data_IF_811487713527
#
_entry.id   IF_811487713527
#
_cell.length_a   1.000
_cell.length_b   1.000
_cell.length_c   1.000
_cell.angle_alpha   90.00
_cell.angle_beta   90.00
_cell.angle_gamma   90.00
#
_symmetry.space_group_name_H-M   'P 1'
#
loop_
_entity.id
_entity.type
_entity.pdbx_description
1 polymer ?
#
# COMPACT_ATOMS: atom_id res chain seq x y z
N UNK A 1 -8.86 15.15 -19.38
CA UNK A 1 -9.43 14.00 -17.87
C UNK A 1 -7.96 13.40 -17.06
N UNK A 2 -7.61 14.98 -16.19
CA UNK A 2 -6.72 14.55 -15.12
C UNK A 2 -6.56 13.36 -14.37
N UNK A 3 -6.12 12.32 -14.25
CA UNK A 3 -5.28 11.31 -13.58
C UNK A 3 -4.88 12.04 -12.09
N UNK A 4 -5.54 11.30 -10.99
CA UNK A 4 -5.47 11.82 -9.97
C UNK A 4 -5.39 10.57 -8.58
N UNK A 5 -4.02 10.93 -8.05
CA UNK A 5 -3.68 9.75 -7.19
C UNK A 5 -3.53 10.83 -5.44
N UNK A 6 -4.36 10.21 -4.80
CA UNK A 6 -4.36 10.86 -3.75
C UNK A 6 -3.52 10.39 -2.37
N UNK A 7 -2.61 10.45 -1.68
CA UNK A 7 -1.70 10.39 -0.93
C UNK A 7 -2.50 10.09 0.33
N UNK A 8 -2.74 9.09 0.95
CA UNK A 8 -3.55 9.08 2.12
C UNK A 8 -2.48 9.70 3.26
N UNK A 9 -3.49 9.90 4.40
CA UNK A 9 -2.36 10.52 5.12
C UNK A 9 -0.93 9.44 6.18
N UNK A 10 -0.12 9.88 5.94
CA UNK A 10 1.20 9.57 6.23
C UNK A 10 2.43 10.37 7.24
N UNK A 11 3.19 9.72 7.97
CA UNK A 11 3.96 10.42 9.02
C UNK A 11 4.98 11.08 7.93
N UNK A 12 5.14 12.22 8.37
CA UNK A 12 6.87 12.59 8.25
C UNK A 12 7.59 11.59 9.27
N UNK A 13 8.14 10.73 8.00
CA UNK A 13 8.65 9.32 9.12
C UNK A 13 10.51 10.23 10.15
N UNK A 14 10.79 10.76 9.69
CA UNK A 14 12.11 11.35 9.81
C UNK A 14 11.89 12.27 11.21
N UNK A 15 10.54 12.72 11.39
CA UNK A 15 10.06 13.53 12.57
C UNK A 15 8.84 13.11 13.31
N UNK A 16 8.94 11.76 12.72
CA UNK A 16 7.59 11.58 13.58
C UNK A 16 7.49 11.18 15.19
N UNK A 17 6.74 11.42 15.93
CA UNK A 17 6.77 10.58 17.56
C UNK A 17 5.96 9.84 17.23
N UNK A 18 6.75 8.37 17.38
CA UNK A 18 6.20 7.21 17.20
C UNK A 18 5.01 7.23 18.54
N UNK A 19 4.91 7.74 19.80
CA UNK A 19 3.99 8.09 20.35
C UNK A 19 2.62 8.13 20.01
N UNK A 20 2.60 9.13 18.78
CA UNK A 20 1.38 9.65 17.89
C UNK A 20 0.83 8.65 17.48
N UNK A 21 1.31 7.08 16.93
CA UNK A 21 0.94 6.07 16.41
C UNK A 21 -0.03 5.62 17.63
N UNK A 22 -0.13 5.73 19.04
CA UNK A 22 -1.30 4.71 19.79
C UNK A 22 -2.89 5.47 19.34
N UNK A 23 -3.01 6.51 18.90
CA UNK A 23 -4.78 6.96 18.76
C UNK A 23 -4.86 5.90 17.37
N UNK A 24 -3.75 5.72 16.12
CA UNK A 24 -3.88 4.91 15.29
C UNK A 24 -4.35 3.50 15.47
N UNK A 25 -3.55 3.50 16.09
CA UNK A 25 -3.20 1.38 16.50
C UNK A 25 -4.91 1.51 17.65
N UNK A 26 -4.63 1.96 18.54
CA UNK A 26 -6.12 2.26 19.67
C UNK A 26 -7.29 1.86 18.52
N UNK A 27 -7.86 2.95 17.38
CA UNK A 27 -8.83 3.02 16.67
C UNK A 27 -8.71 1.67 15.64
N UNK A 28 -7.61 1.19 15.16
CA UNK A 28 -7.75 -0.43 14.63
C UNK A 28 -7.76 -1.35 15.63
N UNK A 29 -8.14 -1.44 17.12
CA UNK A 29 -7.77 -2.35 17.91
C UNK A 29 -6.50 -2.68 18.06
N UNK A 30 -5.66 -2.17 18.07
CA UNK A 30 -3.84 -2.75 18.12
C UNK A 30 -3.60 -2.33 19.84
N UNK A 31 -2.84 -2.95 20.24
CA UNK A 31 -1.84 -2.81 21.59
C UNK A 31 -1.27 -0.93 21.02
N UNK A 32 -1.84 -0.01 21.52
CA UNK A 32 -1.48 1.27 21.38
C UNK A 32 0.56 1.68 21.63
N UNK A 33 0.98 0.39 22.11
CA UNK A 33 2.38 0.88 22.26
C UNK A 33 2.98 -0.09 21.26
N UNK A 34 2.21 -0.97 20.62
CA UNK A 34 3.20 -2.02 20.02
C UNK A 34 3.99 -1.66 18.87
N UNK A 35 3.94 -0.40 18.14
CA UNK A 35 4.91 0.11 17.17
C UNK A 35 6.06 0.86 18.13
N UNK A 36 5.90 1.52 19.07
CA UNK A 36 6.80 1.97 20.35
C UNK A 36 7.50 0.77 20.76
N UNK A 37 6.92 -0.48 20.85
CA UNK A 37 7.71 -1.44 21.50
C UNK A 37 9.07 -1.72 20.57
N UNK A 38 8.15 -2.42 19.35
CA UNK A 38 9.11 -3.37 18.45
C UNK A 38 10.19 -2.02 17.95
N UNK A 39 9.73 -0.90 17.52
CA UNK A 39 10.77 0.04 16.91
C UNK A 39 12.08 0.55 18.07
N UNK A 40 11.36 0.38 19.59
CA UNK A 40 12.83 0.47 20.68
C UNK A 40 13.66 -1.22 20.40
N UNK A 41 12.95 -1.89 20.02
CA UNK A 41 14.00 -3.41 19.80
C UNK A 41 14.75 -3.02 18.26
N UNK A 42 13.84 -2.77 17.15
CA UNK A 42 14.19 -2.84 16.21
C UNK A 42 15.85 -1.72 16.20
N UNK A 43 15.71 -0.42 16.42
CA UNK A 43 16.60 0.52 16.64
C UNK A 43 17.98 -0.03 17.37
N UNK A 44 17.90 -0.60 18.52
CA UNK A 44 18.72 -1.20 19.00
C UNK A 44 19.32 -2.72 18.47
N UNK A 45 18.91 -2.88 18.28
CA UNK A 45 19.65 -4.16 17.09
C UNK A 45 19.96 -3.96 15.61
N UNK A 46 19.75 -3.19 14.71
CA UNK A 46 20.22 -2.82 13.59
C UNK A 46 20.51 -1.83 13.25
N UNK A 47 21.79 -1.63 12.28
CA UNK A 47 22.63 -0.29 11.90
C UNK A 47 21.42 0.93 11.25
N UNK A 48 19.98 0.54 10.79
CA UNK A 48 19.33 1.25 10.33
C UNK A 48 17.74 1.54 11.72
N UNK A 49 17.94 2.43 11.71
CA UNK A 49 16.67 2.23 12.53
C UNK A 49 15.24 2.62 11.86
N UNK A 50 14.10 2.44 12.44
CA UNK A 50 12.30 1.78 12.13
C UNK A 50 12.17 3.03 11.60
N UNK A 51 12.09 4.25 12.04
CA UNK A 51 11.61 5.47 11.27
C UNK A 51 12.62 5.98 9.85
N UNK A 52 13.85 5.09 9.77
CA UNK A 52 14.63 5.62 8.26
C UNK A 52 13.96 4.43 7.37
N UNK A 53 14.14 3.17 7.87
CA UNK A 53 13.29 2.29 7.21
C UNK A 53 12.22 2.49 6.56
N UNK A 54 11.07 3.19 7.42
CA UNK A 54 9.73 3.72 6.73
C UNK A 54 10.02 4.24 5.73
N UNK A 55 10.47 5.25 6.25
CA UNK A 55 10.53 6.50 5.14
C UNK A 55 11.36 6.36 3.81
N UNK A 56 12.40 4.94 4.13
CA UNK A 56 12.71 4.50 2.90
C UNK A 56 11.85 3.98 1.70
N UNK A 57 11.34 3.26 2.79
CA UNK A 57 9.56 2.43 1.56
C UNK A 57 9.14 3.45 1.05
N UNK A 58 8.84 4.68 2.06
CA UNK A 58 7.79 5.54 1.61
C UNK A 58 8.53 6.22 0.26
N UNK A 59 9.33 6.64 0.25
CA UNK A 59 10.35 7.09 -1.12
C UNK A 59 10.26 6.21 -2.35
N UNK A 60 10.47 5.13 -2.53
CA UNK A 60 9.96 4.18 -3.50
C UNK A 60 8.94 3.74 -3.60
N UNK A 61 7.31 4.10 -2.94
CA UNK A 61 6.57 4.36 -3.21
C UNK A 61 5.92 5.33 -4.28
N UNK A 62 6.41 6.63 -3.83
CA UNK A 62 6.24 8.13 -3.91
C UNK A 62 6.51 8.02 -5.26
N UNK A 63 7.79 7.23 -5.46
CA UNK A 63 8.84 6.94 -7.33
C UNK A 63 7.99 6.28 -7.72
N UNK A 64 6.95 5.26 -7.48
CA UNK A 64 6.06 4.84 -8.79
C UNK A 64 4.93 5.59 -8.76
N UNK A 65 4.71 6.51 -7.84
CA UNK A 65 3.41 7.15 -8.27
C UNK A 65 3.58 8.52 -9.39
N UNK A 66 4.95 8.70 -8.98
CA UNK A 66 5.41 10.11 -9.86
C UNK A 66 5.75 9.12 -11.01
N UNK A 67 5.70 7.68 -11.47
CA UNK A 67 5.83 7.39 -12.97
C UNK A 67 4.65 7.18 -13.52
N UNK A 68 3.56 7.25 -12.55
CA UNK A 68 2.18 7.02 -13.26
C UNK A 68 2.15 8.29 -14.68
N UNK A 69 2.10 7.48 -15.92
CA UNK A 69 1.69 8.46 -16.89
C UNK A 69 0.35 9.19 -16.84
N UNK A 70 0.91 10.40 -16.62
CA UNK A 70 0.06 11.68 -16.86
C UNK A 70 -1.07 11.58 -15.42
N UNK A 71 -0.47 10.63 -14.64
CA UNK A 71 -0.93 11.57 -13.15
C UNK A 71 -0.55 12.49 -12.23
N UNK A 72 -1.44 12.62 -11.81
CA UNK A 72 -0.60 14.22 -10.56
C UNK A 72 -1.37 13.62 -8.88
N UNK A 73 -0.17 13.67 -8.40
CA UNK A 73 0.16 13.41 -7.08
C UNK A 73 -0.52 14.67 -6.08
N UNK A 74 -1.36 13.81 -5.30
CA UNK A 74 -1.92 15.26 -4.13
C UNK A 74 -1.88 14.64 -2.78
N UNK A 75 -1.11 15.18 -1.99
CA UNK A 75 -1.35 14.98 -0.48
C UNK A 75 -3.12 14.80 -0.34
N UNK A 76 -3.57 14.31 0.88
CA UNK A 76 -5.26 14.42 0.75
C UNK A 76 -5.43 15.41 1.46
N UNK A 77 -4.35 15.95 2.49
CA UNK A 77 -4.89 17.66 3.47
C UNK A 77 -5.33 18.55 2.25
N UNK A 78 -4.76 18.51 0.91
CA UNK A 78 -4.73 19.12 0.02
C UNK A 78 -5.98 19.10 -1.06
N UNK A 79 -6.41 17.37 -0.84
CA UNK A 79 -6.87 17.19 -2.34
C UNK A 79 -8.86 18.02 -2.01
N UNK A 80 -9.53 18.20 -3.02
CA UNK A 80 -10.57 19.18 -2.55
C UNK A 80 -11.18 18.46 -3.83
N UNK A 81 -12.29 17.73 -3.43
CA UNK A 81 -12.82 16.52 -4.25
C UNK A 81 -14.19 17.58 -4.63
N UNK A 82 -14.79 18.51 -4.76
CA UNK A 82 -15.80 19.13 -5.81
C UNK A 82 -14.94 20.15 -6.62
N UNK A 83 -13.69 20.01 -6.90
CA UNK A 83 -12.75 19.87 -8.49
C UNK A 83 -12.57 18.90 -9.24
N UNK A 84 -12.83 17.89 -8.93
CA UNK A 84 -12.84 16.74 -9.99
C UNK A 84 -14.25 16.76 -10.86
N UNK A 85 -13.45 16.59 -12.18
CA UNK A 85 -14.79 16.68 -13.47
C UNK A 85 -15.31 14.88 -13.19
N UNK A 86 -16.72 14.86 -13.73
CA UNK A 86 -17.44 13.72 -13.64
C UNK A 86 -16.25 12.48 -14.20
N UNK A 87 -15.62 12.77 -15.08
CA UNK A 87 -14.51 11.89 -16.38
C UNK A 87 -13.21 11.92 -15.51
N UNK A 88 -12.82 12.17 -14.49
CA UNK A 88 -11.20 12.32 -13.95
C UNK A 88 -11.49 10.93 -13.16
N UNK A 89 -9.96 10.58 -13.11
CA UNK A 89 -9.62 9.46 -12.35
C UNK A 89 -8.95 9.36 -11.36
N UNK A 90 -10.14 8.93 -9.78
CA UNK A 90 -8.65 9.30 -8.41
C UNK A 90 -8.80 7.95 -7.80
N UNK A 91 -7.14 7.79 -7.39
CA UNK A 91 -6.92 6.58 -6.70
C UNK A 91 -6.71 7.24 -5.09
N UNK A 92 -6.93 6.65 -4.33
CA UNK A 92 -6.11 6.79 -2.68
C UNK A 92 -5.09 5.71 -2.62
N UNK A 93 -4.38 6.01 -2.01
CA UNK A 93 -2.74 5.43 -1.92
C UNK A 93 -2.31 5.69 -0.68
N UNK A 94 -1.73 4.35 -0.06
CA UNK A 94 -0.97 4.33 1.04
C UNK A 94 0.22 4.77 0.97
N UNK A 95 0.94 4.89 1.64
CA UNK A 95 2.74 5.56 1.51
C UNK A 95 3.73 4.29 1.23
N UNK A 96 3.21 3.17 1.22
CA UNK A 96 4.18 2.09 1.16
C UNK A 96 3.53 0.79 0.22
N UNK A 97 2.80 1.37 -0.50
CA UNK A 97 2.28 0.37 -1.77
C UNK A 97 2.53 0.87 -3.39
N UNK A 98 3.18 0.14 -4.34
CA UNK A 98 3.75 0.67 -5.43
C UNK A 98 2.16 0.90 -6.82
N UNK A 99 2.64 1.50 -7.35
CA UNK A 99 1.73 1.32 -8.41
C UNK A 99 2.06 1.47 -10.23
N UNK A 100 1.41 0.66 -11.07
CA UNK A 100 2.09 0.53 -12.52
C UNK A 100 2.40 1.58 -13.26
N UNK A 101 3.21 2.21 -14.01
CA UNK A 101 3.81 3.49 -14.95
C UNK A 101 2.15 3.60 -15.80
N UNK A 102 1.69 2.34 -16.09
CA UNK A 102 0.30 2.41 -17.30
C UNK A 102 -0.77 2.19 -16.60
N UNK A 103 -1.41 2.71 -15.22
CA UNK A 103 -2.14 2.16 -14.12
C UNK A 103 -3.51 3.11 -15.01
N UNK A 104 -3.26 4.54 -15.18
CA UNK A 104 -4.71 4.78 -15.96
C UNK A 104 -4.67 4.79 -17.05
N UNK A 105 -3.44 4.69 -18.29
CA UNK A 105 -3.48 4.06 -19.16
C UNK A 105 -4.51 2.97 -19.86
N UNK A 106 -4.62 2.23 -18.67
CA UNK A 106 -5.36 0.84 -18.48
C UNK A 106 -6.89 0.51 -18.02
N UNK A 107 -7.15 1.78 -17.75
CA UNK A 107 -8.41 2.06 -17.18
C UNK A 107 -8.98 2.47 -18.47
N UNK A 108 -10.24 1.90 -18.80
CA UNK A 108 -11.23 2.78 -19.85
C UNK A 108 -11.21 3.92 -19.62
N UNK A 109 -11.79 5.03 -20.57
CA UNK A 109 -11.88 6.31 -20.31
C UNK A 109 -13.31 6.62 -19.87
N UNK A 110 -13.55 6.70 -18.68
CA UNK A 110 -15.16 7.33 -17.60
C UNK A 110 -15.84 8.24 -18.94
N UNK A 111 -16.96 7.26 -19.39
CA UNK A 111 -18.25 8.23 -20.06
C UNK A 111 -18.63 9.08 -19.45
N UNK A 112 -18.84 10.57 -19.78
CA UNK A 112 -19.10 11.54 -19.27
C UNK A 112 -20.85 11.19 -18.22
N UNK A 113 -22.00 10.42 -18.41
CA UNK A 113 -23.11 10.43 -18.31
C UNK A 113 -23.19 8.45 -18.17
N UNK A 114 -22.14 7.67 -18.66
CA UNK A 114 -22.48 6.47 -18.74
C UNK A 114 -21.59 5.80 -18.35
N UNK A 115 -20.23 6.18 -18.06
CA UNK A 115 -18.92 5.83 -17.37
C UNK A 115 -19.28 4.90 -15.85
N UNK A 116 -18.44 3.98 -15.57
CA UNK A 116 -18.55 3.09 -14.40
C UNK A 116 -18.29 4.69 -13.01
N UNK A 117 -19.14 4.14 -11.40
CA UNK A 117 -18.24 4.78 -10.82
C UNK A 117 -17.09 4.58 -9.78
N UNK A 118 -16.65 3.37 -10.35
CA UNK A 118 -15.11 2.78 -10.13
C UNK A 118 -14.58 1.71 -11.29
N UNK A 119 -13.55 1.82 -11.03
CA UNK A 119 -12.82 0.53 -11.40
C UNK A 119 -11.63 0.18 -10.30
N UNK A 120 -11.91 -1.66 -10.70
CA UNK A 120 -10.97 -2.22 -9.69
C UNK A 120 -10.31 -3.27 -10.47
N UNK A 121 -8.92 -3.80 -10.07
CA UNK A 121 -8.27 -4.92 -10.65
C UNK A 121 -7.76 -5.89 -9.37
N UNK A 122 -6.93 -6.46 -9.85
CA UNK A 122 -5.99 -8.06 -9.47
C UNK A 122 -4.73 -7.00 -8.78
N UNK A 123 -4.21 -7.14 -7.59
CA UNK A 123 -3.06 -6.68 -7.49
C UNK A 123 -1.94 -7.59 -7.07
N UNK A 124 -0.53 -7.23 -6.93
CA UNK A 124 0.45 -7.68 -6.67
C UNK A 124 0.99 -7.78 -5.34
N UNK A 125 1.85 -8.94 -4.66
CA UNK A 125 2.12 -8.59 -2.98
C UNK A 125 3.33 -9.02 -2.81
N UNK A 126 4.22 -8.36 -2.82
CA UNK A 126 5.53 -8.30 -2.00
C UNK A 126 5.90 -8.29 -0.62
N UNK A 127 6.24 -9.70 0.36
CA UNK A 127 6.74 -9.63 1.18
C UNK A 127 5.75 -10.41 2.17
N UNK A 128 5.92 -10.25 3.58
CA UNK A 128 5.27 -11.32 4.66
C UNK A 128 4.47 -12.14 4.05
N UNK A 129 3.93 -13.30 4.27
CA UNK A 129 2.75 -13.97 4.93
C UNK A 129 2.29 -14.12 6.10
N UNK A 130 1.44 -13.43 6.38
CA UNK A 130 0.25 -13.06 7.78
C UNK A 130 -0.96 -14.14 8.04
N UNK A 131 -1.36 -14.72 7.21
CA UNK A 131 -2.20 -15.91 7.07
C UNK A 131 -1.31 -17.13 7.93
N UNK A 132 -1.30 -17.30 8.76
CA UNK A 132 -1.38 -18.69 9.62
C UNK A 132 -1.74 -20.14 8.51
N UNK A 133 -2.93 -19.95 7.93
CA UNK A 133 -3.32 -21.22 7.24
C UNK A 133 -2.93 -21.39 5.70
N UNK A 134 -1.73 -20.15 5.53
CA UNK A 134 -1.05 -20.46 3.71
C UNK A 134 0.52 -20.61 4.26
N UNK A 135 1.11 -21.03 5.30
CA UNK A 135 2.44 -21.34 5.34
C UNK A 135 3.41 -21.60 4.12
N UNK A 136 4.17 -21.02 3.54
CA UNK A 136 4.57 -21.25 2.09
C UNK A 136 4.22 -20.49 1.19
N UNK A 137 3.09 -19.47 1.28
CA UNK A 137 3.28 -18.48 0.51
C UNK A 137 4.42 -17.94 -0.46
N UNK A 138 4.24 -17.76 -1.61
CA UNK A 138 5.32 -17.22 -2.49
C UNK A 138 5.55 -15.41 -1.75
N UNK A 139 6.94 -14.89 -1.57
CA UNK A 139 6.95 -13.70 -1.27
C UNK A 139 6.22 -12.91 -1.88
N UNK A 140 6.76 -12.86 -3.67
CA UNK A 140 5.40 -11.95 -4.69
C UNK A 140 4.89 -13.02 -4.91
N UNK A 141 3.63 -12.54 -5.28
CA UNK A 141 2.19 -13.40 -5.45
C UNK A 141 1.64 -12.59 -6.11
N UNK A 142 0.36 -12.63 -7.38
CA UNK A 142 0.00 -11.92 -7.63
C UNK A 142 -1.16 -12.57 -6.84
N UNK A 143 -2.09 -11.62 -6.59
CA UNK A 143 -3.75 -12.01 -5.73
C UNK A 143 -4.48 -11.30 -6.93
N UNK A 144 -5.37 -12.32 -7.64
CA UNK A 144 -6.20 -12.41 -8.49
C UNK A 144 -7.47 -11.32 -8.11
N UNK A 145 -8.03 -10.53 -8.90
CA UNK A 145 -9.28 -9.81 -8.29
C UNK A 145 -10.34 -10.31 -8.03
N UNK A 146 -10.92 -10.58 -6.40
CA UNK A 146 -11.48 -11.06 -5.56
C UNK A 146 -12.41 -9.93 -5.02
N UNK A 147 -13.51 -10.65 -4.16
CA UNK A 147 -14.55 -9.60 -3.59
C UNK A 147 -13.52 -8.79 -2.93
N UNK A 148 -12.59 -8.50 -2.90
CA UNK A 148 -11.62 -7.47 -1.58
C UNK A 148 -11.15 -6.21 -2.26
N UNK A 149 -11.57 -5.10 -1.57
CA UNK A 149 -11.35 -3.74 -2.58
C UNK A 149 -9.82 -3.39 -1.43
N UNK A 150 -8.74 -3.31 -1.50
CA UNK A 150 -7.69 -2.45 -0.90
C UNK A 150 -7.77 -1.17 -1.28
N UNK A 151 -6.56 -0.53 -0.58
CA UNK A 151 -6.23 0.96 -0.54
C UNK A 151 -5.71 0.90 -1.93
N UNK A 152 -5.29 0.35 -2.63
CA UNK A 152 -4.34 0.28 -3.60
C UNK A 152 -4.87 -0.44 -4.58
N UNK A 153 -6.11 -1.07 -4.84
CA UNK A 153 -6.18 -1.92 -6.02
C UNK A 153 -8.05 -1.54 -6.77
N UNK A 154 -8.01 0.05 -6.76
CA UNK A 154 -9.48 0.59 -7.34
C UNK A 154 -8.66 2.02 -7.39
N UNK A 155 -9.52 2.45 -8.68
CA UNK A 155 -9.82 3.92 -8.34
C UNK A 155 -11.36 4.05 -8.89
N UNK A 156 -11.71 5.43 -8.65
CA UNK A 156 -13.09 5.85 -8.89
C UNK A 156 -13.14 7.00 -10.11
N UNK A 157 -14.66 7.13 -10.97
CA UNK A 157 -14.60 8.34 -11.47
C UNK A 157 -14.86 9.06 -10.71
N UNK A 158 -15.10 11.07 -10.90
CA UNK A 158 -15.02 11.76 -10.29
C UNK A 158 -16.19 11.27 -9.92
N UNK A 159 -17.76 11.15 -10.81
CA UNK A 159 -18.96 11.02 -10.71
C UNK A 159 -19.12 9.55 -9.25
N UNK A 160 -18.46 8.64 -9.34
CA UNK A 160 -18.28 7.90 -8.34
C UNK A 160 -17.84 8.65 -6.91
N UNK A 161 -16.85 9.85 -7.44
CA UNK A 161 -16.19 9.91 -5.72
C UNK A 161 -17.35 11.24 -5.51
N UNK A 162 -18.11 12.08 -6.39
CA UNK A 162 -19.37 12.59 -5.84
C UNK A 162 -20.50 11.84 -4.95
N UNK A 163 -20.47 10.21 -5.38
CA UNK A 163 -21.29 9.89 -4.86
C UNK A 163 -20.82 9.08 -3.43
N UNK A 164 -19.49 8.83 -3.69
CA UNK A 164 -19.21 7.88 -2.26
C UNK A 164 -18.69 9.49 -1.21
N UNK A 165 -18.19 10.03 -1.70
CA UNK A 165 -17.33 11.11 -0.94
C UNK A 165 -15.95 10.44 -0.90
N UNK A 166 -14.80 11.41 0.11
CA UNK A 166 -13.46 11.18 0.18
C UNK A 166 -13.73 9.89 1.79
N UNK A 167 -14.97 10.05 2.45
CA UNK A 167 -14.89 9.06 3.79
C UNK A 167 -15.18 8.12 3.19
N UNK A 168 -16.28 7.83 1.77
CA UNK A 168 -16.61 6.43 1.76
C UNK A 168 -15.47 5.52 0.70
N UNK A 169 -14.31 6.43 -0.45
CA UNK A 169 -13.36 5.61 -0.53
C UNK A 169 -12.03 5.60 0.50
N UNK A 170 -11.62 6.58 1.13
CA UNK A 170 -10.50 6.65 1.40
C UNK A 170 -9.75 5.98 2.58
N UNK A 171 -10.63 4.93 3.04
CA UNK A 171 -10.36 4.04 4.11
C UNK A 171 -11.14 2.51 3.62
N UNK A 172 -9.90 1.78 3.49
CA UNK A 172 -10.17 0.11 2.96
C UNK A 172 -11.77 -0.16 3.31
N UNK A 173 -12.18 -0.54 4.31
CA UNK A 173 -13.37 -0.56 5.00
C UNK A 173 -14.73 -0.22 4.11
N UNK A 174 -14.54 1.73 4.19
CA UNK A 174 -15.19 2.34 3.43
C UNK A 174 -15.45 2.03 2.17
N UNK A 175 -14.41 1.76 1.29
CA UNK A 175 -14.32 1.72 0.03
C UNK A 175 -14.64 0.04 -0.15
N UNK A 176 -14.75 -0.58 0.21
CA UNK A 176 -14.95 -1.86 0.51
C UNK A 176 -16.65 -1.99 0.21
N UNK A 177 -17.33 -1.06 1.20
CA UNK A 177 -18.79 -0.90 1.68
C UNK A 177 -19.41 -0.40 0.10
N UNK A 178 -18.59 0.86 -0.47
CA UNK A 178 -19.18 1.81 -1.45
C UNK A 178 -19.00 0.85 -2.55
N UNK A 179 -18.22 0.03 -3.09
CA UNK A 179 -17.83 -0.81 -4.46
C UNK A 179 -18.66 -1.72 -4.15
N UNK A 180 -19.31 -2.17 -3.00
CA UNK A 180 -19.90 -3.36 -2.63
C UNK A 180 -22.28 -3.06 -3.11
N UNK A 181 -21.33 -1.64 -2.98
CA UNK A 181 -23.75 -1.13 -3.16
C UNK A 181 -23.88 -1.29 -4.19
N UNK A 182 -25.00 -2.02 -4.37
CA UNK A 182 -25.92 -2.16 -5.51
C UNK A 182 -26.16 -1.63 -6.60
N UNK A 183 -26.21 0.00 -6.17
CA UNK A 183 -26.41 1.12 -7.36
C UNK A 183 -24.86 1.75 -7.68
N UNK A 184 -23.80 1.25 -7.11
CA UNK A 184 -22.10 1.52 -7.95
C UNK A 184 -22.19 0.33 -8.93
N UNK A 185 -21.88 1.54 -10.14
CA UNK A 185 -21.33 0.78 -11.03
C UNK A 185 -19.66 0.56 -11.33
N UNK A 186 -19.22 -0.66 -11.00
CA UNK A 186 -18.09 -0.79 -11.05
C UNK A 186 -17.43 -1.81 -12.31
N UNK A 187 -16.61 -0.92 -12.81
CA UNK A 187 -15.99 -2.06 -14.56
C UNK A 187 -14.52 -2.37 -13.43
N UNK A 188 -14.03 -3.74 -13.59
CA UNK A 188 -13.15 -5.01 -13.52
C UNK A 188 -11.99 -4.84 -14.60
N UNK A 189 -10.73 -4.50 -14.70
CA UNK A 189 -9.49 -4.69 -14.99
C UNK A 189 -8.66 -5.65 -14.85
N UNK A 190 -8.58 -6.59 -16.20
CA UNK A 190 -7.79 -7.67 -15.75
C UNK A 190 -6.27 -8.00 -15.83
N UNK A 191 -6.23 -6.75 -15.43
CA UNK A 191 -4.54 -6.67 -14.93
C UNK A 191 -4.29 -6.26 -13.79
N UNK A 192 -2.59 -6.59 -13.59
CA UNK A 192 -2.51 -6.07 -11.92
C UNK A 192 -1.35 -5.08 -12.11
N UNK A 193 -2.36 -3.89 -11.53
CA UNK A 193 -1.79 -2.35 -11.57
C UNK A 193 -1.24 -1.89 -10.50
N UNK A 194 -1.27 -2.54 -9.06
CA UNK A 194 -0.32 -2.19 -7.97
C UNK A 194 -0.19 -3.68 -7.57
N UNK A 195 1.02 -2.59 -6.42
CA UNK A 195 1.88 -4.00 -5.57
C UNK A 195 1.67 -3.61 -4.23
N UNK A 196 0.76 -4.46 -3.39
CA UNK A 196 1.05 -4.33 -1.77
C UNK A 196 2.57 -4.64 -1.13
N UNK A 197 3.30 -3.94 -0.65
CA UNK A 197 4.47 -4.10 -0.22
C UNK A 197 4.55 -4.41 1.62
N UNK A 198 4.96 -5.67 2.19
CA UNK A 198 4.29 -6.25 3.70
C UNK A 198 5.39 -6.49 3.70
N UNK A 199 6.71 -4.92 4.29
CA UNK A 199 7.79 -4.70 4.97
C UNK A 199 7.67 -5.00 6.24
N UNK A 200 9.52 -4.83 6.76
CA UNK A 200 9.06 -5.86 8.65
C UNK A 200 8.47 -4.94 9.35
N UNK A 201 8.38 -3.59 8.85
CA UNK A 201 8.44 -2.19 9.55
C UNK A 201 6.78 -1.77 9.02
N UNK A 202 6.46 -2.56 8.61
CA UNK A 202 4.32 -2.19 8.31
C UNK A 202 3.66 -3.00 9.58
N UNK A 203 2.62 -1.91 9.92
CA UNK A 203 1.66 -1.79 11.34
C UNK A 203 1.59 -3.53 11.54
N UNK A 204 1.14 -4.19 10.29
CA UNK A 204 0.46 -5.92 10.29
C UNK A 204 1.48 -6.37 10.29
N UNK A 205 2.56 -6.43 10.12
CA UNK A 205 4.27 -7.11 10.32
C UNK A 205 4.48 -6.93 11.62
N UNK A 206 4.87 -5.69 11.95
CA UNK A 206 5.00 -5.51 13.15
C UNK A 206 3.77 -6.41 14.35
N UNK A 207 2.76 -6.40 14.38
CA UNK A 207 1.65 -7.45 14.83
C UNK A 207 2.39 -8.68 15.03
N UNK A 208 2.36 -9.11 13.93
CA UNK A 208 2.79 -10.82 13.82
C UNK A 208 3.92 -11.28 13.78
N UNK A 209 5.02 -10.09 13.78
CA UNK A 209 6.35 -10.25 14.14
C UNK A 209 6.62 -10.29 15.69
N UNK A 210 6.06 -9.11 16.77
CA UNK A 210 5.87 -8.99 17.89
C UNK A 210 5.56 -10.18 18.49
N UNK A 211 4.02 -10.81 17.93
CA UNK A 211 3.26 -11.94 18.53
C UNK A 211 4.20 -13.29 18.35
N UNK A 212 5.25 -13.84 17.45
CA UNK A 212 5.99 -14.48 17.18
C UNK A 212 7.24 -14.85 17.85
N UNK A 213 7.56 -13.68 18.47
CA UNK A 213 8.86 -13.48 19.35
C UNK A 213 9.83 -13.12 18.87
N UNK A 214 9.80 -11.69 18.00
CA UNK A 214 10.87 -10.83 17.58
C UNK A 214 11.77 -9.97 18.79
N UNK A 215 11.31 -9.98 19.66
CA UNK A 215 11.75 -9.17 21.52
C UNK A 215 12.65 -10.79 21.49
N UNK A 216 12.63 -11.74 21.50
CA UNK A 216 14.06 -12.50 21.76
C UNK A 216 14.76 -12.65 20.72
N UNK A 217 14.55 -12.99 19.24
CA UNK A 217 15.46 -12.95 18.47
C UNK A 217 14.78 -11.74 16.69
N UNK A 218 15.09 -10.75 16.98
CA UNK A 218 14.81 -9.94 16.06
C UNK A 218 15.85 -10.24 14.95
N UNK A 219 16.49 -10.37 14.64
CA UNK A 219 17.81 -10.94 13.25
C UNK A 219 17.13 -11.83 12.72
N UNK A 220 16.39 -12.60 12.83
CA UNK A 220 15.80 -14.31 12.91
C UNK A 220 14.94 -13.42 11.28
N UNK A 221 14.06 -12.60 11.92
CA UNK A 221 13.07 -11.88 11.42
C UNK A 221 13.14 -10.92 10.27
N UNK A 222 14.52 -10.61 10.48
CA UNK A 222 15.04 -9.78 9.19
C UNK A 222 16.05 -10.44 8.33
N UNK A 223 16.39 -12.06 8.67
CA UNK A 223 17.10 -12.78 7.78
C UNK A 223 16.22 -13.28 6.92
N UNK A 224 15.11 -13.38 8.01
CA UNK A 224 13.95 -14.44 6.52
C UNK A 224 13.39 -13.41 5.55
N UNK A 225 13.35 -12.23 6.08
CA UNK A 225 12.76 -11.58 4.97
C UNK A 225 13.65 -10.80 3.87
N UNK A 226 14.75 -10.83 4.25
CA UNK A 226 16.00 -10.53 3.33
C UNK A 226 16.21 -11.74 2.16
N UNK A 227 16.38 -12.70 3.04
CA UNK A 227 16.33 -14.19 2.35
C UNK A 227 14.88 -14.32 1.29
N UNK A 228 13.83 -14.12 1.49
CA UNK A 228 12.80 -14.45 0.80
C UNK A 228 12.58 -13.34 -0.42
N UNK A 229 13.46 -12.18 -0.01
CA UNK A 229 13.45 -10.83 -0.78
C UNK A 229 14.06 -11.52 -1.87
N UNK A 230 15.11 -11.86 -1.63
CA UNK A 230 16.29 -12.35 -2.99
C UNK A 230 15.58 -13.55 -3.82
N UNK A 231 14.87 -14.60 -3.33
CA UNK A 231 14.46 -15.73 -3.91
C UNK A 231 12.52 -14.96 -4.08
N UNK A 232 12.86 -13.82 -4.32
CA UNK A 232 10.91 -13.22 -4.96
C UNK A 232 11.45 -13.58 -6.50
N UNK A 233 10.17 -14.09 -6.67
CA UNK A 233 10.41 -14.08 -8.60
C UNK A 233 9.00 -13.50 -8.67
N UNK A 234 9.51 -12.01 -9.63
CA UNK A 234 7.90 -11.53 -10.42
C UNK A 234 7.83 -11.95 -11.08
N UNK A 235 5.92 -12.11 -11.18
CA UNK A 235 5.40 -12.66 -12.24
C UNK A 235 5.20 -11.76 -13.55
N UNK A 236 5.10 -12.40 -14.96
CA UNK A 236 5.53 -11.79 -15.96
C UNK A 236 4.46 -10.56 -16.33
N UNK A 237 3.37 -11.14 -15.74
CA UNK A 237 2.46 -9.90 -15.70
C UNK A 237 2.61 -9.02 -14.85
N UNK A 238 3.15 -8.89 -14.02
CA UNK A 238 3.71 -8.00 -12.84
C UNK A 238 5.03 -7.12 -12.92
N UNK A 239 6.00 -7.32 -14.57
CA UNK A 239 7.24 -7.00 -14.61
C UNK A 239 7.45 -5.73 -14.21
N UNK A 240 6.57 -5.05 -14.43
CA UNK A 240 6.87 -3.22 -14.10
C UNK A 240 7.28 -3.03 -12.10
N UNK A 241 7.04 -4.21 -11.73
CA UNK A 241 7.57 -4.05 -10.18
C UNK A 241 8.84 -4.07 -9.73
N UNK A 242 9.77 -5.18 -10.96
CA UNK A 242 11.14 -5.53 -10.70
C UNK A 242 12.23 -4.54 -10.40
N UNK A 243 12.26 -2.90 -11.02
CA UNK A 243 12.97 -2.16 -10.57
C UNK A 243 12.90 -1.36 -9.04
N UNK A 244 11.93 -2.29 -8.57
CA UNK A 244 11.21 -1.32 -7.34
C UNK A 244 11.97 -2.41 -6.08
N UNK A 245 11.37 -3.61 -6.69
CA UNK A 245 11.96 -4.78 -6.07
C UNK A 245 13.29 -4.71 -5.58
N UNK A 246 14.09 -4.44 -6.88
CA UNK A 246 15.80 -4.23 -6.43
C UNK A 246 15.95 -3.28 -5.85
N UNK A 247 15.29 -2.33 -5.65
CA UNK A 247 15.93 -0.91 -4.52
C UNK A 247 15.62 -1.40 -3.20
N UNK A 248 14.74 -2.07 -3.22
CA UNK A 248 13.76 -3.04 -1.85
C UNK A 248 14.71 -3.95 -1.31
N UNK A 249 15.37 -4.69 -2.38
CA UNK A 249 16.14 -5.67 -2.08
C UNK A 249 17.69 -5.32 -1.68
N UNK A 250 18.45 -3.91 -1.92
CA UNK A 250 19.35 -3.33 -1.69
C UNK A 250 19.21 -2.71 -0.31
N UNK A 251 17.90 -1.77 -0.25
CA UNK A 251 17.54 -1.40 1.07
C UNK A 251 17.85 -2.10 2.27
N UNK A 252 16.95 -3.59 2.00
CA UNK A 252 17.25 -4.34 2.83
C UNK A 252 18.55 -5.03 3.21
N UNK A 253 19.07 -5.47 2.21
CA UNK A 253 20.39 -5.96 2.21
C UNK A 253 21.80 -4.93 3.46
N UNK A 254 21.27 -3.37 3.09
CA UNK A 254 22.24 -2.65 3.79
C UNK A 254 22.22 -3.07 5.40
N UNK A 255 20.77 -3.32 5.36
CA UNK A 255 20.73 -3.48 7.09
C UNK A 255 21.22 -4.86 8.18
N UNK A 256 22.15 -4.81 9.06
CA UNK A 256 22.96 -5.31 9.75
C UNK A 256 22.66 -5.42 11.05
N UNK A 257 23.01 -6.43 12.26
CA UNK A 257 23.24 -6.59 13.30
C UNK A 257 23.99 -5.31 13.90
N UNK A 258 23.54 -4.45 14.72
CA UNK A 258 24.79 -4.03 15.29
C UNK A 258 26.21 -4.08 16.05
#
# INVERSE_FOLDING_TARGET
>A
MPDIIVLRPSPDWPRFDLCESRAFLSGVGFDPDLVIDFAAVWDRTFTRDYRSVREAVKQLALASYRAVAGATLVPLAAFVPGSCAPGDRILFADDDDWLSPGLFGALPAPGPETGPDGYRWGSLRIGLDFDPTAPGAPFCAARPLGEIVYTNNYALSGRGLVRAGVAGAGEHTAAQRTFGAADFQVEDCPLYLSCAVKHPCSTVAVRAQMAAGFREAPERFLERFQRALEEAVVPPEGSWVAPRLEALRTLFADIRSR
#
